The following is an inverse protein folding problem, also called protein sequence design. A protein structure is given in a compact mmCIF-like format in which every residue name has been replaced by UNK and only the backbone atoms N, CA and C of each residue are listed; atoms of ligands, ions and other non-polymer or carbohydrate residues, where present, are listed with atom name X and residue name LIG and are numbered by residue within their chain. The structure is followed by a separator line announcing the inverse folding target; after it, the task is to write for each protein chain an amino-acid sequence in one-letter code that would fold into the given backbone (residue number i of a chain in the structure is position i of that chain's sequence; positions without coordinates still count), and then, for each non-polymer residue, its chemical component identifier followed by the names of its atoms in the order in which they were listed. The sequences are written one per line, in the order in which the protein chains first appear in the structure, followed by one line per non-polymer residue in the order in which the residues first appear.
data_IF_833070049427
#
_entry.id   IF_833070049427
#
_cell.length_a   1.000
_cell.length_b   1.000
_cell.length_c   1.000
_cell.angle_alpha   90.00
_cell.angle_beta   90.00
_cell.angle_gamma   90.00
#
_symmetry.space_group_name_H-M   'P 1'
#
loop_
_entity.id
_entity.type
_entity.pdbx_description
1 polymer ?
#
# COMPACT_ATOMS: atom_id res chain seq x y z
N UNK A 1 17.01 -23.78 -18.69
CA UNK A 1 16.43 -22.51 -18.43
C UNK A 1 15.69 -22.23 -17.24
N UNK A 2 16.57 -21.49 -15.97
CA UNK A 2 16.08 -21.43 -14.36
C UNK A 2 15.40 -20.19 -14.94
N UNK A 3 13.25 -20.02 -14.63
CA UNK A 3 13.13 -18.81 -14.32
C UNK A 3 13.96 -17.78 -14.12
N UNK A 4 14.11 -16.53 -14.84
CA UNK A 4 14.50 -15.43 -13.90
C UNK A 4 13.62 -14.60 -12.86
N UNK A 5 14.61 -14.65 -12.14
CA UNK A 5 13.53 -13.82 -10.94
C UNK A 5 13.80 -12.51 -10.76
N UNK A 6 12.56 -11.19 -11.01
CA UNK A 6 12.59 -10.35 -10.72
C UNK A 6 12.19 -9.45 -9.50
N UNK A 7 13.04 -8.84 -9.08
CA UNK A 7 12.65 -7.69 -7.70
C UNK A 7 12.43 -6.21 -8.19
N UNK A 8 11.28 -6.07 -7.49
CA UNK A 8 10.84 -4.53 -7.90
C UNK A 8 10.90 -3.88 -6.54
N UNK A 9 11.95 -2.76 -6.51
CA UNK A 9 11.35 -2.09 -5.76
C UNK A 9 10.65 -0.91 -5.58
N UNK A 10 9.43 -1.18 -4.87
CA UNK A 10 7.98 0.27 -5.06
C UNK A 10 8.30 0.80 -3.27
N UNK A 11 8.31 2.24 -3.62
CA UNK A 11 8.19 2.92 -2.48
C UNK A 11 6.75 3.51 -2.41
N UNK A 12 6.73 3.30 -1.00
CA UNK A 12 5.67 3.36 -0.63
C UNK A 12 4.87 5.02 -0.14
N UNK A 13 4.05 5.62 0.38
CA UNK A 13 3.39 6.98 0.46
C UNK A 13 3.71 7.88 0.09
N UNK A 14 3.49 7.94 -1.33
CA UNK A 14 4.19 8.99 -2.38
C UNK A 14 3.16 10.16 -2.53
N UNK A 15 3.29 10.80 -1.74
CA UNK A 15 1.85 12.09 -1.75
C UNK A 15 1.66 12.25 -0.16
N UNK A 16 3.06 11.60 0.39
CA UNK A 16 2.40 12.03 2.02
C UNK A 16 3.11 12.97 2.78
N UNK A 17 4.18 13.75 2.28
CA UNK A 17 4.79 14.70 2.43
C UNK A 17 5.65 14.95 1.26
N UNK A 18 6.11 16.28 1.09
CA UNK A 18 6.99 16.66 0.20
C UNK A 18 8.55 15.92 0.40
N UNK A 19 9.04 15.82 1.47
CA UNK A 19 10.31 15.34 1.47
C UNK A 19 10.61 13.97 1.35
N UNK A 20 9.44 13.44 1.09
CA UNK A 20 9.20 11.62 1.29
C UNK A 20 9.04 11.43 -0.56
N UNK A 21 8.51 12.54 -1.35
CA UNK A 21 8.46 12.37 -2.79
C UNK A 21 9.68 12.84 -3.23
N UNK A 22 10.40 13.78 -2.41
CA UNK A 22 11.75 13.90 -3.22
C UNK A 22 12.78 13.03 -3.21
N UNK A 23 12.93 12.13 -1.32
CA UNK A 23 13.55 11.51 -1.11
C UNK A 23 13.26 10.22 -2.53
N UNK A 24 11.38 10.01 -2.87
CA UNK A 24 11.99 8.62 -3.83
C UNK A 24 12.18 9.04 -5.32
N UNK A 25 12.04 10.41 -5.48
CA UNK A 25 12.30 10.82 -7.18
C UNK A 25 13.85 10.83 -7.32
N UNK A 26 14.76 11.09 -5.86
CA UNK A 26 16.43 10.75 -6.00
C UNK A 26 16.82 9.63 -5.64
N UNK A 27 16.09 8.70 -5.28
CA UNK A 27 16.21 7.10 -5.21
C UNK A 27 16.03 6.39 -6.38
N UNK A 28 14.81 6.62 -7.06
CA UNK A 28 14.80 6.61 -8.71
C UNK A 28 15.60 6.80 -9.56
N UNK A 29 16.12 7.95 -9.54
CA UNK A 29 17.21 8.68 -10.43
C UNK A 29 18.58 7.81 -10.31
N UNK A 30 18.87 7.58 -9.24
CA UNK A 30 19.86 6.39 -9.09
C UNK A 30 19.82 4.64 -9.41
N UNK A 31 18.35 4.58 -10.02
CA UNK A 31 17.86 3.32 -10.22
C UNK A 31 17.56 2.38 -9.45
N UNK A 32 17.74 2.36 -8.40
CA UNK A 32 16.64 1.49 -7.39
C UNK A 32 15.53 1.27 -7.39
N UNK A 33 14.45 2.11 -6.77
CA UNK A 33 13.37 2.39 -7.34
C UNK A 33 12.89 2.47 -8.31
N UNK A 34 12.20 1.92 -8.92
CA UNK A 34 11.14 1.17 -10.22
C UNK A 34 9.81 1.97 -10.16
N UNK A 35 9.25 1.63 -9.00
CA UNK A 35 7.90 1.72 -8.72
C UNK A 35 7.43 2.52 -7.29
N UNK A 36 6.15 3.10 -7.48
CA UNK A 36 5.90 4.11 -6.51
C UNK A 36 4.57 4.20 -6.24
N UNK A 37 4.06 3.72 -5.15
CA UNK A 37 2.32 3.87 -4.83
C UNK A 37 2.14 4.92 -4.82
N UNK A 38 0.99 5.90 -5.21
CA UNK A 38 0.69 7.34 -4.90
C UNK A 38 -0.08 7.40 -3.83
N UNK A 39 -0.60 7.94 -3.24
CA UNK A 39 -1.55 8.08 -1.88
C UNK A 39 -1.78 9.61 -2.29
N UNK A 40 -3.06 9.27 -3.02
CA UNK A 40 -3.86 10.28 -3.78
C UNK A 40 -4.77 11.52 -2.77
N UNK A 41 -4.98 11.09 -1.39
CA UNK A 41 -5.44 11.65 -0.90
C UNK A 41 -4.15 12.38 0.60
N UNK A 42 -2.89 11.88 0.23
CA UNK A 42 -2.21 12.52 0.83
C UNK A 42 -2.24 14.23 0.91
N UNK A 43 -1.01 15.08 2.14
CA UNK A 43 -1.35 16.40 2.07
C UNK A 43 -0.15 16.99 0.68
N UNK A 44 0.78 15.82 0.16
CA UNK A 44 1.60 16.25 -0.92
C UNK A 44 1.48 15.80 -2.62
N UNK A 45 -0.10 15.33 -2.52
CA UNK A 45 -0.64 14.12 -3.38
C UNK A 45 -0.42 15.38 -4.68
N UNK A 46 -0.55 16.37 -5.04
CA UNK A 46 -0.58 17.16 -5.96
C UNK A 46 1.34 17.62 -6.21
N UNK A 47 1.84 17.59 -5.30
CA UNK A 47 3.21 17.60 -5.33
C UNK A 47 3.99 16.52 -6.56
N UNK A 48 3.27 15.15 -5.63
CA UNK A 48 4.01 13.61 -6.17
C UNK A 48 3.35 13.38 -7.66
N UNK A 49 2.16 14.15 -8.12
CA UNK A 49 1.93 13.88 -9.47
C UNK A 49 2.16 14.81 -10.17
N UNK A 50 2.76 15.46 -9.70
CA UNK A 50 3.85 16.78 -10.54
C UNK A 50 5.01 16.21 -11.02
N UNK A 51 5.78 15.90 -10.04
CA UNK A 51 6.91 14.71 -9.80
C UNK A 51 7.14 13.12 -10.92
N UNK A 52 5.73 12.31 -10.43
CA UNK A 52 5.49 11.74 -11.35
C UNK A 52 5.11 11.95 -13.10
N UNK A 53 4.56 12.77 -13.64
CA UNK A 53 4.81 13.27 -14.92
C UNK A 53 6.23 13.54 -15.26
N UNK A 54 7.16 14.56 -14.50
CA UNK A 54 7.78 14.38 -14.80
C UNK A 54 9.48 13.30 -14.85
N UNK A 55 8.77 11.97 -14.11
CA UNK A 55 9.53 11.14 -14.14
C UNK A 55 8.61 10.10 -14.93
N UNK A 56 8.72 9.64 -16.22
CA UNK A 56 7.48 8.58 -16.85
C UNK A 56 8.19 7.62 -16.90
N UNK A 57 9.44 6.90 -16.62
CA UNK A 57 9.73 5.65 -16.53
C UNK A 57 9.58 5.11 -14.65
N UNK A 58 8.91 5.92 -13.99
CA UNK A 58 9.04 5.27 -12.43
C UNK A 58 7.28 5.23 -12.66
N UNK A 59 7.18 3.59 -12.43
CA UNK A 59 6.02 3.09 -12.51
C UNK A 59 5.21 3.57 -11.48
N UNK A 60 4.13 3.57 -11.62
CA UNK A 60 3.22 4.09 -10.32
C UNK A 60 2.06 3.03 -10.14
N UNK A 61 1.85 3.05 -9.09
CA UNK A 61 0.83 2.23 -8.40
C UNK A 61 -0.16 3.32 -7.53
N UNK A 62 -1.58 2.86 -7.29
CA UNK A 62 -2.27 3.77 -6.32
C UNK A 62 -2.05 2.90 -4.86
N UNK A 63 -1.72 3.90 -3.90
CA UNK A 63 -1.69 3.50 -2.23
C UNK A 63 -3.48 3.58 -1.74
N UNK A 64 -4.46 2.65 -1.84
CA UNK A 64 -5.56 2.96 -1.15
C UNK A 64 -5.96 3.24 0.41
N UNK A 65 -5.88 4.67 0.69
CA UNK A 65 -6.22 4.69 2.38
C UNK A 65 -7.32 4.58 2.63
N UNK A 66 -7.47 4.32 3.96
CA UNK A 66 -8.84 4.33 4.77
C UNK A 66 -8.36 4.69 6.29
N UNK A 67 -7.37 5.20 6.53
CA UNK A 67 -6.91 5.16 7.58
C UNK A 67 -5.76 6.63 7.72
N UNK A 68 -5.52 7.69 8.85
CA UNK A 68 -4.64 8.61 8.58
C UNK A 68 -4.68 9.69 8.23
N UNK A 69 -5.20 9.63 6.27
CA UNK A 69 -5.55 10.98 5.49
C UNK A 69 -6.40 11.42 5.24
N UNK A 70 -6.87 12.43 4.60
CA UNK A 70 -8.54 12.59 4.18
C UNK A 70 -8.98 11.81 3.34
N UNK A 71 -10.29 11.77 3.69
CA UNK A 71 -10.91 10.69 2.45
C UNK A 71 -11.02 11.24 0.90
N UNK A 72 -10.84 10.92 -0.20
CA UNK A 72 -11.63 11.10 -1.22
C UNK A 72 -12.84 11.73 -1.32
N UNK A 73 -13.61 10.95 -0.72
CA UNK A 73 -15.21 11.74 -0.82
C UNK A 73 -15.36 12.41 0.35
N UNK A 74 -16.48 13.15 -0.03
CA UNK A 74 -16.89 14.32 0.75
C UNK A 74 -17.45 13.50 2.22
N UNK A 75 -17.09 13.58 3.75
CA UNK A 75 -17.06 13.22 4.43
C UNK A 75 -18.54 12.57 5.55
N UNK A 76 -19.40 13.38 4.51
CA UNK A 76 -20.92 12.84 5.53
C UNK A 76 -21.21 11.60 4.45
N UNK A 77 -20.67 11.50 3.38
CA UNK A 77 -20.94 10.22 2.41
C UNK A 77 -20.06 8.98 2.64
N UNK A 78 -18.93 9.46 3.90
CA UNK A 78 -18.67 8.56 4.25
C UNK A 78 -18.51 8.15 5.42
N UNK A 79 -19.60 8.40 6.59
CA UNK A 79 -19.40 8.98 7.61
C UNK A 79 -18.95 7.92 8.96
N UNK A 80 -19.43 6.55 8.60
CA UNK A 80 -18.53 5.46 9.52
C UNK A 80 -17.25 5.31 9.58
N UNK A 81 -16.26 5.74 8.32
CA UNK A 81 -15.13 5.75 8.18
C UNK A 81 -14.28 7.04 8.71
N UNK A 82 -14.56 7.93 9.19
CA UNK A 82 -14.35 9.32 9.47
C UNK A 82 -14.60 9.37 10.81
N UNK A 83 -14.14 10.60 11.22
CA UNK A 83 -14.23 10.50 13.14
C UNK A 83 -14.88 12.26 12.88
N UNK A 84 -15.03 12.74 13.74
CA UNK A 84 -16.07 14.05 13.98
C UNK A 84 -15.50 15.00 13.01
N UNK A 85 -13.56 15.28 13.11
CA UNK A 85 -13.13 16.08 12.14
C UNK A 85 -13.29 15.84 10.78
N UNK A 86 -14.00 14.74 10.59
CA UNK A 86 -13.85 14.71 8.76
C UNK A 86 -12.36 13.98 8.27
N UNK A 87 -11.91 13.28 9.12
CA UNK A 87 -10.56 12.69 8.97
C UNK A 87 -10.77 11.61 8.59
N UNK A 88 -9.95 10.50 8.31
CA UNK A 88 -9.87 8.91 8.72
C UNK A 88 -8.78 8.60 10.06
N UNK A 89 -9.96 7.82 11.00
CA UNK A 89 -9.50 7.12 12.49
C UNK A 89 -7.24 7.01 11.78
N UNK A 90 -6.82 6.98 13.17
CA UNK A 90 -5.79 5.89 13.17
C UNK A 90 -6.20 4.29 12.99
N UNK A 91 -5.09 3.63 12.54
CA UNK A 91 -5.70 2.26 12.53
C UNK A 91 -6.02 1.50 13.92
N UNK A 92 -5.94 1.76 14.96
CA UNK A 92 -6.12 1.38 16.18
C UNK A 92 -7.53 1.26 16.31
N UNK A 93 -8.11 2.62 16.27
CA UNK A 93 -9.78 2.90 15.99
C UNK A 93 -10.12 2.20 15.09
N UNK A 94 -9.74 2.45 13.98
CA UNK A 94 -9.96 1.80 12.25
C UNK A 94 -10.39 0.22 12.76
N UNK A 95 -9.56 -0.47 13.45
CA UNK A 95 -9.68 -2.52 13.55
C UNK A 95 -10.72 -2.48 14.72
N UNK A 96 -10.57 -1.45 15.73
CA UNK A 96 -11.93 -1.18 16.76
C UNK A 96 -13.26 -1.12 16.17
N UNK A 97 -13.66 -0.82 15.10
CA UNK A 97 -14.63 -0.04 14.17
C UNK A 97 -14.98 -1.23 13.50
N UNK A 98 -13.91 -1.71 12.74
CA UNK A 98 -14.10 -3.08 11.83
C UNK A 98 -14.77 -4.29 12.72
N UNK A 99 -13.98 -4.32 14.33
CA UNK A 99 -14.06 -5.75 15.05
C UNK A 99 -15.58 -5.16 15.53
N UNK A 100 -15.76 -4.04 15.81
CA UNK A 100 -17.69 -3.69 16.25
C UNK A 100 -18.73 -4.11 15.02
N UNK A 101 -18.53 -4.10 13.67
CA UNK A 101 -18.66 -3.94 13.06
C UNK A 101 -19.82 -2.66 13.02
N UNK A 102 -18.76 -1.78 12.85
CA UNK A 102 -18.95 -0.39 12.98
C UNK A 102 -18.36 0.25 11.40
N UNK A 103 -17.72 -0.17 10.53
CA UNK A 103 -17.49 0.27 9.41
C UNK A 103 -18.93 -0.41 8.45
N UNK A 104 -19.44 0.87 7.56
CA UNK A 104 -20.73 0.62 6.72
C UNK A 104 -19.66 0.30 5.31
N UNK A 105 -20.39 -1.32 4.46
CA UNK A 105 -19.43 -1.49 3.41
C UNK A 105 -19.65 -0.67 2.51
N UNK A 106 -20.98 -0.43 1.88
CA UNK A 106 -20.83 0.53 1.15
C UNK A 106 -19.85 2.14 0.94
N UNK A 107 -19.73 2.37 2.37
CA UNK A 107 -19.01 3.65 2.71
C UNK A 107 -17.42 3.16 1.97
N UNK A 108 -17.14 2.02 2.78
CA UNK A 108 -15.85 1.27 2.24
C UNK A 108 -15.66 1.55 0.79
N UNK A 109 -16.53 1.05 -0.13
CA UNK A 109 -16.61 0.98 -1.42
C UNK A 109 -16.52 2.12 -2.15
N UNK A 110 -16.98 3.09 -1.56
CA UNK A 110 -17.52 4.80 -2.31
C UNK A 110 -16.51 5.02 -2.26
N UNK A 111 -15.89 5.27 -1.05
CA UNK A 111 -14.00 5.58 -1.04
C UNK A 111 -12.92 4.80 -1.64
N UNK A 112 -13.40 3.71 -1.18
CA UNK A 112 -11.91 3.45 -2.53
C UNK A 112 -12.38 3.48 -3.88
N UNK A 113 -13.44 3.77 -4.85
CA UNK A 113 -14.00 3.96 -5.82
C UNK A 113 -13.43 5.33 -5.92
N UNK A 114 -13.83 5.98 -5.21
CA UNK A 114 -13.61 7.36 -5.54
C UNK A 114 -11.71 7.85 -5.48
N UNK A 115 -11.12 6.97 -4.75
CA UNK A 115 -9.42 6.79 -4.94
C UNK A 115 -9.08 6.66 -6.22
N UNK A 116 -10.06 5.31 -6.82
CA UNK A 116 -9.20 5.02 -8.08
C UNK A 116 -9.42 5.83 -9.22
N UNK A 117 -11.19 6.81 -9.51
CA UNK A 117 -11.46 7.75 -9.52
C UNK A 117 -10.78 8.72 -9.52
N UNK A 118 -10.11 9.62 -8.54
CA UNK A 118 -9.09 10.64 -8.97
C UNK A 118 -7.64 10.20 -9.22
N UNK A 119 -7.49 9.45 -9.37
CA UNK A 119 -5.99 8.23 -10.47
C UNK A 119 -6.07 8.63 -12.04
N UNK A 120 -7.37 8.30 -12.44
CA UNK A 120 -7.48 8.27 -13.97
C UNK A 120 -6.97 10.10 -14.69
N UNK A 121 -7.26 10.60 -14.18
CA UNK A 121 -6.27 11.92 -14.38
C UNK A 121 -4.90 12.26 -14.22
N UNK A 122 -4.18 11.42 -13.35
CA UNK A 122 -2.92 11.64 -13.52
C UNK A 122 -1.91 10.89 -13.77
N UNK A 123 -2.18 9.58 -14.12
CA UNK A 123 -1.12 8.54 -15.11
C UNK A 123 -1.28 7.44 -15.08
N UNK A 124 -1.28 6.30 -16.44
CA UNK A 124 -1.56 5.37 -16.31
C UNK A 124 -1.07 4.35 -15.08
N UNK A 125 -1.97 4.05 -14.22
CA UNK A 125 -1.55 2.81 -13.27
C UNK A 125 -1.46 1.09 -13.26
N UNK A 126 -0.41 0.78 -12.93
CA UNK A 126 -0.16 -0.25 -12.81
C UNK A 126 -0.37 -1.25 -11.73
N UNK A 127 -0.45 -0.62 -10.54
CA UNK A 127 -0.69 -2.24 -9.36
C UNK A 127 -1.53 -1.06 -8.52
N UNK A 128 -2.18 -1.74 -7.59
CA UNK A 128 -2.67 -1.48 -6.49
C UNK A 128 -2.34 -1.57 -5.14
N UNK A 129 -1.67 -0.81 -3.98
CA UNK A 129 -1.54 -1.34 -3.06
C UNK A 129 -2.28 -0.29 -1.61
N UNK A 130 -1.88 -0.54 -0.33
CA UNK A 130 -3.10 -0.28 0.67
C UNK A 130 -2.16 0.38 1.80
N UNK A 131 -2.35 1.61 2.11
CA UNK A 131 -1.78 2.33 2.95
C UNK A 131 -2.06 1.37 4.15
N UNK A 132 -1.20 1.20 5.23
CA UNK A 132 -1.28 0.10 6.23
C UNK A 132 -2.14 -1.03 6.02
N UNK A 133 -1.78 -1.55 4.69
CA UNK A 133 -2.51 -2.97 4.30
C UNK A 133 -3.86 -2.99 4.99
N UNK A 134 -5.06 -2.40 5.17
CA UNK A 134 -6.19 -2.54 5.20
C UNK A 134 -7.11 -3.23 4.59
N UNK A 135 -6.46 -3.44 3.14
CA UNK A 135 -6.95 -4.13 2.46
C UNK A 135 -7.02 -5.86 2.34
N UNK A 136 -5.95 -6.02 3.71
CA UNK A 136 -5.78 -7.38 4.25
C UNK A 136 -7.03 -7.88 5.10
N UNK A 137 -7.41 -7.00 5.05
CA UNK A 137 -8.76 -7.61 6.44
C UNK A 137 -10.34 -7.61 5.47
N UNK A 138 -10.99 -8.44 5.53
CA UNK A 138 -12.36 -9.10 5.36
C UNK A 138 -12.70 -8.00 6.10
N UNK A 139 -13.90 -7.04 5.59
CA UNK A 139 -14.99 -6.94 3.66
C UNK A 139 -13.95 -6.02 2.92
N UNK A 140 -12.94 -5.21 2.92
CA UNK A 140 -12.14 -4.29 2.51
C UNK A 140 -11.60 -5.25 1.43
N UNK A 141 -11.04 -6.83 1.69
CA UNK A 141 -10.39 -7.42 0.56
C UNK A 141 -11.06 -7.73 -0.94
N UNK A 142 -12.07 -8.50 -0.26
CA UNK A 142 -13.19 -8.75 -1.20
C UNK A 142 -13.38 -7.13 -2.44
N UNK A 143 -13.67 -5.99 -2.16
CA UNK A 143 -14.13 -5.10 -2.43
C UNK A 143 -13.04 -4.16 -3.24
N UNK A 144 -11.33 -4.36 -2.59
CA UNK A 144 -10.40 -4.47 -3.77
C UNK A 144 -10.59 -4.89 -4.68
N UNK A 145 -10.64 -6.09 -4.93
CA UNK A 145 -10.28 -7.65 -5.66
C UNK A 145 -11.60 -6.96 -6.71
N UNK A 146 -12.49 -6.32 -6.30
CA UNK A 146 -13.72 -6.28 -7.18
C UNK A 146 -13.33 -5.14 -7.91
N UNK A 147 -13.58 -3.55 -7.18
CA UNK A 147 -12.75 -2.43 -7.90
C UNK A 147 -11.75 -2.10 -8.75
N UNK A 148 -10.55 -3.39 -8.54
CA UNK A 148 -9.51 -3.46 -9.22
C UNK A 148 -9.52 -3.72 -10.47
N UNK A 149 -10.59 -4.85 -10.36
CA UNK A 149 -11.11 -6.09 -11.84
C UNK A 149 -12.08 -4.68 -12.62
N UNK A 150 -12.85 -4.15 -11.90
CA UNK A 150 -13.42 -3.17 -12.81
C UNK A 150 -12.81 -2.04 -13.21
N UNK A 151 -11.57 -1.90 -12.90
CA UNK A 151 -10.93 -0.43 -12.61
C UNK A 151 -9.77 -0.77 -14.10
N UNK A 152 -9.55 -2.05 -14.81
CA UNK A 152 -8.37 -2.91 -15.52
C UNK A 152 -7.13 -2.39 -14.96
N UNK A 153 -7.33 -2.65 -13.49
CA UNK A 153 -5.79 -2.82 -12.67
C UNK A 153 -5.22 -3.72 -12.70
N UNK A 154 -4.18 -4.11 -14.08
CA UNK A 154 -3.27 -5.44 -14.12
C UNK A 154 -2.76 -6.31 -12.36
N UNK A 155 -2.68 -5.65 -11.54
CA UNK A 155 -1.72 -6.18 -9.90
C UNK A 155 -2.65 -5.15 -9.21
N UNK A 156 -2.34 -6.24 -8.33
CA UNK A 156 -2.82 -6.07 -6.50
C UNK A 156 -1.60 -6.50 -5.72
N UNK A 157 -0.41 -5.85 -5.17
CA UNK A 157 0.81 -5.80 -4.08
C UNK A 157 -0.24 -7.47 -2.96
N UNK A 158 0.31 -8.40 -2.99
CA UNK A 158 0.31 -9.36 -2.33
C UNK A 158 1.43 -9.03 -0.94
N UNK A 159 1.11 -9.40 -0.39
CA UNK A 159 1.90 -9.14 1.32
C UNK A 159 2.44 -11.03 1.55
N UNK A 160 3.15 -11.38 1.41
CA UNK A 160 3.88 -12.59 1.56
C UNK A 160 4.77 -12.25 2.41
N UNK A 161 4.92 -12.98 3.72
CA UNK A 161 5.91 -13.12 4.54
C UNK A 161 6.37 -14.23 5.09
N UNK A 162 7.48 -14.46 4.35
CA UNK A 162 8.58 -15.47 4.21
C UNK A 162 9.59 -15.13 5.54
N UNK A 163 9.43 -15.79 6.39
CA UNK A 163 10.91 -15.25 7.43
C UNK A 163 12.01 -15.74 6.66
N UNK A 164 13.22 -15.15 6.44
CA UNK A 164 14.10 -15.60 5.86
C UNK A 164 15.34 -16.46 6.42
N UNK A 165 14.76 -16.44 7.71
CA UNK A 165 15.87 -18.01 8.55
C UNK A 165 14.63 -17.31 10.02
N UNK A 166 14.37 -18.66 10.41
CA UNK A 166 14.16 -18.30 11.80
C UNK A 166 15.53 -17.49 12.86
N UNK A 167 15.16 -16.67 13.04
CA UNK A 167 15.89 -16.01 13.85
C UNK A 167 15.05 -15.80 15.18
N UNK A 168 15.75 -15.55 16.16
CA UNK A 168 15.13 -15.81 17.90
C UNK A 168 14.19 -14.64 18.30
N UNK A 169 13.57 -13.79 17.35
CA UNK A 169 13.68 -12.27 17.70
C UNK A 169 12.05 -12.70 17.10
N UNK A 170 10.99 -13.85 16.67
CA UNK A 170 10.10 -13.67 16.39
C UNK A 170 9.27 -13.23 17.12
N UNK A 171 9.70 -13.17 17.92
CA UNK A 171 8.21 -12.42 19.35
C UNK A 171 7.96 -11.09 19.27
N UNK A 172 7.80 -10.74 17.84
CA UNK A 172 7.32 -9.61 17.78
C UNK A 172 6.17 -9.44 17.49
N UNK A 173 4.77 -8.92 17.99
CA UNK A 173 3.43 -8.62 17.57
C UNK A 173 3.17 -8.32 15.96
N UNK A 174 3.60 -7.48 16.16
CA UNK A 174 3.95 -6.83 14.25
C UNK A 174 3.68 -8.15 13.59
N UNK A 175 5.16 -9.07 13.69
CA UNK A 175 5.42 -10.10 12.43
C UNK A 175 4.32 -11.12 12.76
N UNK A 176 4.08 -11.36 13.95
CA UNK A 176 2.41 -12.67 14.25
C UNK A 176 1.68 -12.15 13.53
N UNK A 177 1.15 -10.85 13.75
CA UNK A 177 0.06 -9.90 12.57
C UNK A 177 -0.16 -10.43 11.22
N UNK A 178 1.03 -10.33 10.54
CA UNK A 178 1.45 -10.44 9.22
C UNK A 178 1.63 -11.80 8.59
N UNK A 179 1.68 -12.97 9.79
CA UNK A 179 1.82 -14.02 9.27
C UNK A 179 0.21 -14.85 9.63
N UNK A 180 -0.48 -14.12 10.08
CA UNK A 180 -1.94 -14.80 10.49
C UNK A 180 -2.35 -14.12 9.37
N UNK A 181 -2.44 -12.61 8.46
CA UNK A 181 -3.19 -12.09 7.46
C UNK A 181 -2.34 -12.60 6.09
N UNK A 182 -1.31 -13.02 6.03
CA UNK A 182 -0.87 -13.72 4.91
C UNK A 182 -1.54 -15.50 4.78
N UNK A 183 -1.83 -16.29 5.60
CA UNK A 183 -2.78 -17.35 6.08
C UNK A 183 -4.25 -16.74 5.03
N UNK A 184 -4.83 -15.74 5.41
CA UNK A 184 -5.91 -15.32 5.37
C UNK A 184 -6.11 -15.32 3.86
N UNK A 185 -4.99 -14.57 3.16
CA UNK A 185 -4.81 -13.52 1.79
C UNK A 185 -4.93 -15.12 0.84
N UNK A 186 -3.92 -16.42 1.15
CA UNK A 186 -3.79 -17.68 0.40
C UNK A 186 -4.62 -17.93 -0.36
N UNK A 187 -6.07 -17.27 -0.02
CA UNK A 187 -7.44 -17.66 -1.16
C UNK A 187 -8.01 -16.42 -2.17
N UNK A 188 -7.43 -15.75 -1.94
CA UNK A 188 -7.34 -15.36 -3.38
C UNK A 188 -7.28 -15.63 -4.69
N UNK A 189 -8.67 -15.50 -5.04
CA UNK A 189 -8.76 -16.16 -6.94
C UNK A 189 -7.47 -16.16 -7.29
N UNK A 190 -7.35 -17.23 -8.43
CA UNK A 190 -5.82 -17.17 -9.59
C UNK A 190 -6.19 -16.04 -10.38
N UNK A 191 -7.42 -15.50 -10.66
CA UNK A 191 -7.73 -14.63 -11.57
C UNK A 191 -7.10 -12.92 -11.05
N UNK A 192 -6.06 -12.98 -10.22
CA UNK A 192 -5.81 -11.71 -10.60
C UNK A 192 -4.93 -11.82 -9.78
N UNK A 193 -3.65 -11.24 -11.05
CA UNK A 193 -2.06 -11.09 -10.70
C UNK A 193 -1.41 -10.62 -9.28
N UNK A 194 -1.52 -11.30 -8.27
CA UNK A 194 -0.94 -10.75 -6.76
C UNK A 194 0.73 -10.77 -6.76
N UNK A 195 1.50 -9.73 -6.71
CA UNK A 195 2.59 -8.99 -6.72
C UNK A 195 3.31 -9.83 -5.30
N UNK A 196 4.25 -10.48 -5.06
CA UNK A 196 4.64 -10.41 -3.84
C UNK A 196 4.96 -9.59 -2.90
N UNK A 197 5.35 -8.97 -1.80
CA UNK A 197 6.08 -7.79 -1.41
C UNK A 197 7.03 -8.53 -0.25
N UNK A 198 8.32 -8.18 -0.36
CA UNK A 198 9.15 -8.50 1.21
C UNK A 198 8.88 -7.30 1.83
N UNK A 199 8.39 -7.88 3.42
CA UNK A 199 8.33 -6.97 4.18
C UNK A 199 9.54 -6.79 5.11
N UNK A 200 10.92 -5.83 4.62
CA UNK A 200 11.43 -5.87 6.01
C UNK A 200 11.22 -5.33 7.14
N UNK A 201 11.29 -6.41 8.46
CA UNK A 201 10.33 -5.90 9.83
C UNK A 201 10.99 -4.72 9.99
N UNK A 202 10.40 -4.04 10.84
CA UNK A 202 11.10 -2.64 11.49
C UNK A 202 12.20 -2.61 12.21
N UNK A 203 13.27 -1.96 11.68
CA UNK A 203 14.19 -1.71 12.47
C UNK A 203 14.21 -1.33 14.17
N UNK A 204 14.91 -2.49 14.92
CA UNK A 204 15.44 -2.03 16.49
C UNK A 204 15.73 -1.09 16.29
N UNK A 205 15.40 0.65 17.09
CA UNK A 205 16.35 1.13 17.44
C UNK A 205 17.87 1.07 17.94
N UNK A 206 19.36 1.78 16.85
CA UNK A 206 20.39 1.42 17.62
C UNK A 206 20.92 0.35 16.28
N UNK A 207 20.24 -0.23 15.06
CA UNK A 207 20.81 -1.40 14.71
C UNK A 207 21.89 -0.28 13.16
N UNK A 208 22.91 -0.80 13.28
CA UNK A 208 23.79 -0.15 11.64
C UNK A 208 23.65 -1.09 10.48
N UNK A 209 23.94 0.18 9.47
CA UNK A 209 23.26 -0.94 8.16
C UNK A 209 22.83 -2.30 7.59
N UNK A 210 22.07 -2.76 7.00
CA UNK A 210 21.74 -4.15 6.95
C UNK A 210 22.88 -4.30 5.88
N UNK A 211 23.32 -5.61 6.46
CA UNK A 211 24.18 -6.69 5.63
C UNK A 211 23.70 -6.76 4.23
N UNK A 212 22.68 -6.68 4.17
CA UNK A 212 21.60 -6.67 2.48
C UNK A 212 22.57 -6.77 1.56
N UNK A 213 22.86 -5.54 1.34
CA UNK A 213 23.62 -4.48 0.69
C UNK A 213 24.85 -5.02 -0.59
N UNK A 214 25.54 -5.84 0.31
CA UNK A 214 26.74 -6.31 0.34
C UNK A 214 26.96 -7.77 -0.84
N UNK A 215 25.70 -8.40 -1.13
CA UNK A 215 25.85 -9.48 -1.80
C UNK A 215 25.38 -9.83 -2.99
N UNK A 216 24.50 -8.73 -3.84
CA UNK A 216 24.44 -8.34 -5.37
C UNK A 216 25.77 -8.32 -6.05
N UNK A 217 25.96 -9.57 -7.11
CA UNK A 217 26.81 -9.13 -7.46
C UNK A 217 26.61 -7.61 -9.00
N UNK A 218 27.97 -7.60 -9.49
CA UNK A 218 27.66 -6.20 -10.56
C UNK A 218 26.94 -7.02 -11.84
#
# INVERSE_FOLDING_TARGET
NRPHRAIIFDADDFGFHPGVNEGIVRTHRSSVVRAASLLVTGPASADAVSLARAHPILDQGIDLALTTVRPASQPQCVASLVTRSGRFPRLGLWLLRLGLGRLDPDDIRRELAAHIERTRDSSPFHASNSHRHVYLFPPVRTMVAMLVRQSGLPFVRRVAWRPLRPTHDVTNAANMRYAVLDRATNHLDERTRLVGTLMTPPRAAGSRRPAFLSTLPA
#
